data_IF_780511559358
#
_entry.id   IF_780511559358
#
_cell.length_a   1.000
_cell.length_b   1.000
_cell.length_c   1.000
_cell.angle_alpha   90.00
_cell.angle_beta   90.00
_cell.angle_gamma   90.00
#
_symmetry.space_group_name_H-M   'P 1'
#
loop_
_entity.id
_entity.type
_entity.pdbx_description
1 polymer ?
#
# COMPACT_ATOMS: atom_id res chain seq x y z
N UNK A 1 -26.52 -12.04 44.94
CA UNK A 1 -27.46 -11.82 45.12
C UNK A 1 -28.82 -12.20 46.05
N UNK A 2 -29.24 -11.55 47.45
CA UNK A 2 -29.86 -12.45 47.99
C UNK A 2 -31.05 -11.12 48.20
N UNK A 3 -31.96 -11.66 48.46
CA UNK A 3 -33.55 -10.87 48.78
C UNK A 3 -34.53 -11.74 49.13
N UNK A 4 -35.07 -10.92 50.64
CA UNK A 4 -35.69 -11.51 51.27
C UNK A 4 -36.94 -10.73 51.25
N UNK A 5 -38.32 -11.17 51.13
CA UNK A 5 -39.77 -10.33 51.37
C UNK A 5 -39.83 -10.76 52.84
N UNK A 6 -41.16 -9.48 53.03
CA UNK A 6 -41.69 -9.61 54.08
C UNK A 6 -42.44 -10.88 54.72
N UNK A 7 -42.77 -12.00 53.67
CA UNK A 7 -43.43 -13.24 53.67
C UNK A 7 -42.09 -14.46 54.16
N UNK A 8 -41.42 -13.66 54.24
CA UNK A 8 -40.18 -14.59 54.47
C UNK A 8 -39.62 -16.05 53.01
N UNK A 9 -40.04 -15.04 51.76
CA UNK A 9 -39.68 -15.98 50.30
C UNK A 9 -37.95 -15.26 50.17
N UNK A 10 -37.32 -16.14 50.38
CA UNK A 10 -35.96 -16.18 50.60
C UNK A 10 -35.10 -16.75 48.79
N UNK A 11 -34.94 -15.64 47.87
CA UNK A 11 -34.73 -16.20 46.56
C UNK A 11 -33.17 -15.44 46.72
N UNK A 12 -31.94 -16.83 46.14
CA UNK A 12 -30.66 -16.74 46.07
C UNK A 12 -30.20 -16.54 44.67
N UNK A 13 -29.94 -15.45 44.02
CA UNK A 13 -28.99 -15.77 42.74
C UNK A 13 -27.88 -15.47 42.84
N UNK A 14 -26.63 -16.89 42.10
CA UNK A 14 -25.34 -16.33 42.29
C UNK A 14 -24.95 -16.14 41.00
N UNK A 15 -24.00 -15.16 40.99
CA UNK A 15 -23.03 -14.79 39.54
C UNK A 15 -22.17 -15.07 39.96
N UNK A 16 -21.34 -16.04 38.77
CA UNK A 16 -20.26 -16.59 39.21
C UNK A 16 -19.66 -15.47 38.04
N UNK A 17 -17.89 -15.14 38.23
CA UNK A 17 -17.22 -14.53 37.20
C UNK A 17 -15.64 -14.83 37.12
N UNK A 18 -15.13 -14.95 36.43
CA UNK A 18 -13.29 -15.64 36.68
C UNK A 18 -12.40 -14.39 36.54
N UNK A 19 -11.94 -13.97 37.25
CA UNK A 19 -10.54 -12.67 37.45
C UNK A 19 -9.40 -13.72 37.03
N UNK A 20 -9.37 -12.87 35.87
CA UNK A 20 -7.84 -13.64 34.91
C UNK A 20 -7.06 -12.30 34.88
N UNK A 21 -5.56 -12.88 35.57
CA UNK A 21 -4.76 -11.51 35.95
C UNK A 21 -3.39 -12.02 34.87
N UNK A 22 -3.48 -13.35 34.05
CA UNK A 22 -2.42 -14.08 33.59
C UNK A 22 -2.05 -13.53 32.23
N UNK A 23 -1.10 -13.01 31.56
CA UNK A 23 -0.73 -12.47 30.47
C UNK A 23 -1.01 -14.08 29.75
N UNK A 24 -1.02 -13.31 28.18
CA UNK A 24 -0.87 -14.19 26.95
C UNK A 24 0.24 -14.97 26.57
N UNK A 25 0.35 -15.57 26.20
CA UNK A 25 2.11 -16.10 25.88
C UNK A 25 1.94 -15.92 24.29
N UNK A 26 3.09 -15.17 24.07
CA UNK A 26 2.98 -14.96 22.36
C UNK A 26 4.38 -16.00 21.72
N UNK A 27 4.19 -16.21 20.45
CA UNK A 27 5.76 -16.83 19.74
C UNK A 27 5.21 -16.48 18.48
N UNK A 28 6.33 -15.43 18.21
CA UNK A 28 6.34 -15.51 17.05
C UNK A 28 6.85 -16.70 15.86
N UNK A 29 6.57 -16.59 14.79
CA UNK A 29 7.02 -18.07 13.92
C UNK A 29 6.95 -17.49 12.61
N UNK A 30 6.87 -16.39 12.09
CA UNK A 30 7.42 -16.27 11.21
C UNK A 30 7.22 -14.22 11.00
N UNK A 31 7.82 -13.38 10.90
CA UNK A 31 9.44 -13.37 10.79
C UNK A 31 10.71 -14.63 11.47
N UNK A 32 11.63 -14.83 11.21
CA UNK A 32 12.47 -15.50 11.58
C UNK A 32 13.18 -14.00 12.27
N UNK A 33 14.25 -13.51 13.57
CA UNK A 33 15.14 -12.78 13.45
C UNK A 33 16.08 -13.15 12.73
N UNK A 34 16.01 -12.18 12.76
CA UNK A 34 17.57 -11.43 11.77
C UNK A 34 17.19 -11.73 10.10
N UNK A 35 16.38 -12.23 9.59
CA UNK A 35 15.87 -12.63 8.31
C UNK A 35 16.21 -11.06 7.21
N UNK A 36 16.87 -11.91 6.08
CA UNK A 36 16.80 -10.74 5.34
C UNK A 36 15.50 -11.07 4.05
N UNK A 37 14.81 -10.13 3.70
CA UNK A 37 13.78 -10.55 2.42
C UNK A 37 14.08 -9.83 1.66
N UNK A 38 13.63 -10.11 0.36
CA UNK A 38 14.04 -10.27 -0.95
C UNK A 38 12.87 -9.50 -1.42
N UNK A 39 11.62 -9.15 -0.62
CA UNK A 39 10.18 -8.69 -0.79
C UNK A 39 9.59 -7.65 -0.29
N UNK A 40 9.46 -6.65 -0.59
CA UNK A 40 8.49 -5.31 0.13
C UNK A 40 7.92 -5.50 0.94
N UNK A 41 6.45 -6.96 1.19
CA UNK A 41 6.10 -7.27 1.85
C UNK A 41 6.42 -8.46 2.33
N UNK A 42 6.26 -8.41 4.09
CA UNK A 42 6.70 -9.60 4.81
C UNK A 42 5.13 -10.48 5.58
N UNK A 43 5.15 -12.05 5.14
CA UNK A 43 4.19 -12.37 5.89
C UNK A 43 4.45 -12.97 7.40
N UNK A 44 3.29 -12.07 8.06
CA UNK A 44 3.48 -11.93 9.53
C UNK A 44 2.89 -13.46 10.17
N UNK A 45 2.90 -14.50 10.80
CA UNK A 45 2.49 -15.67 11.57
C UNK A 45 2.82 -15.93 12.98
N UNK A 46 1.98 -15.62 13.82
CA UNK A 46 2.07 -15.62 15.32
C UNK A 46 1.18 -16.90 16.20
N UNK A 47 1.77 -17.13 16.70
CA UNK A 47 0.69 -18.24 18.15
C UNK A 47 0.62 -16.90 19.03
N UNK A 48 -0.58 -17.31 19.60
CA UNK A 48 -1.06 -16.20 20.76
C UNK A 48 -1.69 -17.49 21.67
N UNK A 49 -1.59 -17.39 22.76
CA UNK A 49 -2.86 -18.32 23.64
C UNK A 49 -2.78 -17.97 24.98
N UNK A 50 -4.04 -17.62 25.60
CA UNK A 50 -4.45 -17.45 27.11
C UNK A 50 -5.30 -18.53 27.36
N UNK A 51 -4.85 -19.05 28.91
CA UNK A 51 -5.06 -20.21 29.18
C UNK A 51 -6.49 -20.20 30.11
N UNK A 52 -7.22 -18.43 30.28
CA UNK A 52 -8.54 -18.52 31.18
C UNK A 52 -9.68 -17.59 30.34
N UNK A 53 -9.14 -16.68 30.09
CA UNK A 53 -9.85 -15.41 29.06
C UNK A 53 -9.91 -15.86 27.63
N UNK A 54 -9.23 -16.52 26.87
CA UNK A 54 -8.50 -16.11 25.42
C UNK A 54 -7.98 -14.95 24.77
N UNK A 55 -7.51 -15.00 23.53
CA UNK A 55 -6.71 -13.72 23.31
C UNK A 55 -7.87 -13.00 22.26
N UNK A 56 -8.01 -11.54 22.79
CA UNK A 56 -8.47 -10.68 22.42
C UNK A 56 -8.36 -10.29 21.15
N UNK A 57 -6.98 -9.48 20.99
CA UNK A 57 -6.56 -9.20 19.72
C UNK A 57 -5.27 -9.28 19.60
N UNK A 58 -4.33 -9.15 18.43
CA UNK A 58 -3.04 -9.16 17.89
C UNK A 58 -2.55 -8.42 17.56
N UNK A 59 -1.77 -7.85 17.53
CA UNK A 59 -1.27 -6.41 16.67
C UNK A 59 0.21 -6.73 16.52
N UNK A 60 1.15 -6.64 15.33
CA UNK A 60 2.47 -6.62 15.03
C UNK A 60 2.61 -4.62 14.91
N UNK A 61 3.68 -4.31 15.56
CA UNK A 61 4.16 -2.76 15.58
C UNK A 61 5.27 -3.85 14.83
N UNK A 62 5.64 -2.02 13.72
CA UNK A 62 6.79 -2.54 12.74
C UNK A 62 7.32 -1.02 12.53
N UNK A 63 8.41 -1.30 13.55
CA UNK A 63 9.25 0.05 13.92
C UNK A 63 8.41 0.68 14.42
N UNK A 64 8.55 2.42 13.66
CA UNK A 64 7.82 3.18 14.02
C UNK A 64 7.09 3.65 12.63
N UNK A 65 6.92 2.71 11.58
CA UNK A 65 6.35 2.76 9.97
C UNK A 65 4.53 2.38 10.36
N UNK A 66 4.38 1.53 10.99
CA UNK A 66 2.76 1.38 11.08
C UNK A 66 2.47 0.18 12.48
N UNK A 67 1.38 0.09 12.82
CA UNK A 67 0.61 -1.35 13.52
C UNK A 67 -0.27 -1.70 12.43
N UNK A 68 -0.49 -3.69 12.37
CA UNK A 68 -0.81 -4.49 11.74
C UNK A 68 -1.67 -5.26 12.40
N UNK A 69 -2.96 -5.04 12.65
CA UNK A 69 -4.12 -5.87 13.40
C UNK A 69 -3.88 -7.45 13.25
N UNK A 70 -3.40 -8.36 13.36
CA UNK A 70 -3.11 -10.01 12.91
C UNK A 70 -4.50 -10.49 12.88
N UNK A 71 -5.17 -11.50 11.68
CA UNK A 71 -6.60 -12.33 11.84
C UNK A 71 -6.60 -13.88 12.01
N UNK A 72 -7.56 -13.99 12.71
CA UNK A 72 -6.46 -15.20 13.71
C UNK A 72 -7.52 -16.32 12.11
N UNK A 73 -6.64 -17.51 11.73
CA UNK A 73 -7.01 -18.26 10.54
C UNK A 73 -7.63 -19.55 11.28
N UNK A 74 -7.52 -19.88 12.52
CA UNK A 74 -8.07 -20.84 13.06
C UNK A 74 -7.07 -21.38 13.95
N UNK A 75 -5.90 -21.50 13.46
CA UNK A 75 -4.78 -22.18 13.73
C UNK A 75 -3.86 -20.61 14.35
N UNK A 76 -3.57 -19.63 13.66
CA UNK A 76 -2.23 -18.66 13.91
C UNK A 76 -2.82 -17.52 13.65
N UNK A 77 -2.60 -16.37 14.36
CA UNK A 77 -2.83 -14.76 13.77
C UNK A 77 -1.58 -14.64 12.49
N UNK A 78 -2.25 -14.42 11.62
CA UNK A 78 -1.84 -13.86 10.22
C UNK A 78 -1.79 -12.65 9.80
N UNK A 79 -0.96 -11.91 8.69
CA UNK A 79 -1.09 -10.67 8.72
C UNK A 79 0.41 -10.60 7.69
N UNK A 80 0.07 -8.82 6.59
CA UNK A 80 1.42 -8.77 6.29
C UNK A 80 2.30 -7.31 6.76
N UNK A 81 3.14 -6.79 6.53
CA UNK A 81 3.87 -5.70 7.16
C UNK A 81 3.18 -4.70 6.22
N UNK A 82 2.24 -4.97 5.13
CA UNK A 82 2.23 -3.88 4.40
C UNK A 82 3.15 -3.89 3.43
N UNK A 83 3.54 -3.19 2.43
CA UNK A 83 4.74 -2.34 1.38
C UNK A 83 5.71 -1.68 2.61
N UNK A 84 7.03 -1.95 2.56
CA UNK A 84 8.30 -1.67 3.11
C UNK A 84 9.34 -1.45 2.16
N UNK A 85 10.08 -0.16 2.55
CA UNK A 85 10.82 0.12 2.21
C UNK A 85 12.24 -0.57 1.92
N UNK A 86 13.19 -0.62 1.79
CA UNK A 86 15.12 -0.99 1.97
C UNK A 86 14.89 -0.24 3.28
N UNK A 87 15.36 -1.63 4.17
CA UNK A 87 15.71 -0.90 5.88
C UNK A 87 15.33 -2.21 6.81
N UNK A 88 16.26 -1.76 7.58
CA UNK A 88 16.21 -2.80 8.97
C UNK A 88 15.19 -2.33 9.62
N UNK A 89 13.92 -3.31 10.03
CA UNK A 89 13.17 -3.26 11.06
C UNK A 89 12.56 -4.02 12.00
N UNK A 90 12.34 -3.02 13.33
CA UNK A 90 11.80 -4.04 14.53
C UNK A 90 10.58 -4.74 14.51
N UNK A 91 9.94 -5.66 14.24
CA UNK A 91 8.93 -6.08 14.63
C UNK A 91 8.87 -6.91 15.99
N UNK A 92 7.57 -6.10 16.88
CA UNK A 92 6.99 -6.29 18.14
C UNK A 92 5.50 -7.08 18.29
N UNK A 93 5.32 -8.25 18.41
CA UNK A 93 3.85 -8.46 18.95
C UNK A 93 2.98 -8.35 20.30
N UNK A 94 2.73 -7.64 20.06
CA UNK A 94 1.13 -7.40 21.51
C UNK A 94 0.16 -8.49 21.06
N UNK A 95 -0.09 -9.13 22.34
CA UNK A 95 -1.41 -10.00 22.11
C UNK A 95 -2.16 -9.22 23.21
N UNK A 96 -3.62 -8.97 23.64
CA UNK A 96 -4.43 -8.78 24.68
C UNK A 96 -5.46 -9.75 24.94
N UNK A 97 -5.72 -10.20 26.20
CA UNK A 97 -6.69 -11.23 26.32
C UNK A 97 -8.17 -10.40 26.57
N UNK A 98 -9.20 -11.28 26.93
CA UNK A 98 -10.50 -10.68 27.07
C UNK A 98 -10.31 -10.14 28.28
N UNK A 99 -9.69 -10.40 29.59
CA UNK A 99 -9.83 -9.70 30.93
C UNK A 99 -8.96 -8.24 31.03
N UNK A 100 -8.19 -7.87 29.71
CA UNK A 100 -7.12 -6.54 29.04
C UNK A 100 -5.75 -7.02 29.75
N UNK A 101 -5.51 -8.24 29.88
CA UNK A 101 -4.02 -8.51 30.31
C UNK A 101 -3.19 -8.63 29.10
N UNK A 102 -1.78 -8.26 28.91
CA UNK A 102 -1.01 -7.65 27.71
C UNK A 102 0.29 -8.27 28.05
N UNK A 103 0.61 -9.38 26.54
CA UNK A 103 2.11 -9.67 26.72
C UNK A 103 2.65 -8.90 25.01
N UNK A 104 3.88 -9.00 25.34
CA UNK A 104 4.86 -8.43 23.91
C UNK A 104 5.93 -9.41 24.05
N UNK A 105 6.07 -10.15 22.84
CA UNK A 105 6.93 -10.74 22.23
C UNK A 105 8.17 -10.07 21.95
N UNK A 106 9.39 -10.98 22.12
CA UNK A 106 10.55 -9.55 22.05
C UNK A 106 10.62 -9.32 20.30
N UNK A 107 11.63 -8.58 20.22
CA UNK A 107 12.03 -8.16 19.00
C UNK A 107 12.72 -8.64 18.24
N UNK A 108 11.68 -8.94 16.79
CA UNK A 108 12.50 -9.72 15.55
C UNK A 108 12.67 -8.70 14.87
N UNK A 109 13.95 -8.33 14.47
CA UNK A 109 14.38 -7.53 13.47
C UNK A 109 14.68 -8.45 12.17
N UNK A 110 14.15 -7.33 11.25
CA UNK A 110 14.25 -7.91 9.78
C UNK A 110 14.81 -7.30 8.77
N UNK A 111 15.47 -7.49 8.07
CA UNK A 111 16.30 -6.77 6.93
C UNK A 111 15.53 -6.90 5.98
N UNK A 112 14.59 -5.84 5.14
CA UNK A 112 14.24 -5.69 3.69
C UNK A 112 15.06 -5.15 3.21
N UNK A 113 15.81 -6.09 2.04
CA UNK A 113 16.87 -5.76 0.55
C UNK A 113 15.95 -6.23 -0.57
N UNK A 114 15.10 -5.69 -0.61
CA UNK A 114 14.94 -6.11 -2.17
C UNK A 114 15.27 -5.54 -3.03
N UNK A 115 16.24 -6.49 -3.82
CA UNK A 115 17.49 -6.50 -4.90
C UNK A 115 16.38 -4.98 -5.90
N UNK A 116 17.26 -4.07 -5.58
CA UNK A 116 17.69 -3.61 -6.94
C UNK A 116 17.40 -4.54 -8.30
N UNK A 117 16.56 -4.30 -9.03
CA UNK A 117 16.44 -4.98 -9.88
C UNK A 117 17.41 -4.88 -10.56
N UNK A 118 18.82 -5.53 -10.58
CA UNK A 118 20.33 -5.41 -11.07
C UNK A 118 20.09 -6.76 -11.93
N UNK A 119 19.13 -6.21 -13.54
CA UNK A 119 19.73 -6.55 -14.87
C UNK A 119 21.25 -7.67 -14.47
N UNK A 120 21.07 -8.82 -14.39
CA UNK A 120 21.54 -9.83 -14.77
C UNK A 120 22.20 -9.77 -16.31
N UNK A 121 23.58 -9.69 -16.03
CA UNK A 121 24.41 -9.61 -17.95
C UNK A 121 23.61 -10.54 -18.73
N UNK A 122 22.78 -9.99 -19.40
CA UNK A 122 21.90 -10.20 -20.62
C UNK A 122 21.21 -9.08 -20.98
N UNK A 123 21.43 -8.96 -22.35
CA UNK A 123 21.06 -7.88 -22.99
C UNK A 123 19.77 -7.75 -22.62
N UNK A 124 19.41 -6.56 -21.51
CA UNK A 124 17.67 -6.60 -21.16
C UNK A 124 17.42 -5.54 -22.11
N UNK A 125 16.79 -6.16 -22.89
CA UNK A 125 15.56 -5.08 -23.98
C UNK A 125 14.81 -4.53 -23.64
N UNK A 126 15.22 -3.44 -22.81
CA UNK A 126 14.00 -2.52 -22.35
C UNK A 126 12.98 -2.46 -23.81
N UNK A 127 12.02 -2.00 -23.64
CA UNK A 127 11.19 -1.81 -24.76
C UNK A 127 11.91 -1.07 -25.32
N UNK A 128 12.18 -0.50 -26.93
CA UNK A 128 13.34 0.32 -27.63
C UNK A 128 12.37 1.62 -27.70
N UNK A 129 11.29 1.71 -27.50
CA UNK A 129 9.95 2.94 -27.11
C UNK A 129 10.50 3.87 -25.97
N UNK A 130 11.40 3.34 -25.04
CA UNK A 130 11.25 3.81 -23.58
C UNK A 130 11.96 4.99 -23.91
N UNK A 131 12.00 6.18 -23.07
CA UNK A 131 12.75 7.52 -22.80
C UNK A 131 13.75 7.42 -22.20
N UNK A 132 15.04 7.34 -22.85
CA UNK A 132 16.19 7.53 -22.43
C UNK A 132 16.50 8.59 -21.01
N UNK A 133 15.65 9.37 -21.01
CA UNK A 133 15.38 10.32 -19.63
C UNK A 133 15.25 10.18 -18.44
N UNK A 134 14.89 8.59 -18.37
CA UNK A 134 14.20 8.15 -17.42
C UNK A 134 15.53 7.19 -16.62
N UNK A 135 16.08 7.24 -15.86
CA UNK A 135 17.84 6.79 -15.70
C UNK A 135 17.41 5.46 -14.22
N UNK A 136 16.30 5.75 -13.61
CA UNK A 136 16.09 4.67 -12.64
C UNK A 136 15.81 3.27 -12.85
N UNK A 137 16.17 2.25 -12.34
CA UNK A 137 16.18 1.21 -13.05
C UNK A 137 14.38 0.61 -12.58
N UNK A 138 14.06 1.32 -11.84
CA UNK A 138 13.19 1.72 -10.71
C UNK A 138 11.93 1.90 -11.92
N UNK A 139 12.14 2.96 -12.39
CA UNK A 139 11.28 3.64 -13.02
C UNK A 139 11.09 3.13 -14.90
N UNK A 140 11.98 2.53 -15.33
CA UNK A 140 11.93 2.27 -16.03
C UNK A 140 11.57 0.58 -16.41
N UNK A 141 11.45 0.05 -15.40
CA UNK A 141 10.81 -1.41 -15.19
C UNK A 141 9.10 -1.13 -15.31
N UNK A 142 8.63 -0.18 -14.30
CA UNK A 142 7.47 0.27 -13.87
C UNK A 142 6.81 0.60 -15.50
N UNK A 143 7.77 1.74 -16.35
CA UNK A 143 7.17 1.80 -17.40
C UNK A 143 7.02 1.12 -18.45
N UNK A 144 8.17 0.57 -18.42
CA UNK A 144 8.54 -1.05 -19.73
C UNK A 144 7.43 -1.59 -19.38
N UNK A 145 6.77 -2.61 -18.05
CA UNK A 145 5.92 -3.58 -17.96
C UNK A 145 4.12 -2.94 -17.84
N UNK A 146 4.15 -1.13 -17.98
CA UNK A 146 2.71 -0.69 -17.85
C UNK A 146 2.49 -0.63 -19.51
N UNK A 147 1.30 0.00 -19.53
CA UNK A 147 0.68 0.19 -21.00
C UNK A 147 0.09 1.63 -20.32
N UNK A 148 0.86 2.78 -21.51
CA UNK A 148 0.32 3.95 -20.74
C UNK A 148 -1.23 4.76 -22.01
N UNK A 149 -1.68 4.87 -20.84
CA UNK A 149 -3.06 5.37 -21.38
C UNK A 149 -3.16 6.87 -21.34
N UNK A 150 -3.57 7.82 -22.59
CA UNK A 150 -4.06 9.22 -22.62
C UNK A 150 -5.32 9.31 -22.68
N UNK A 151 -5.98 10.70 -22.43
CA UNK A 151 -7.26 11.18 -22.94
C UNK A 151 -7.11 12.16 -23.65
N UNK A 152 -6.57 12.90 -24.02
CA UNK A 152 -6.35 14.01 -25.10
C UNK A 152 -5.23 13.70 -25.75
N UNK A 153 -4.94 14.56 -26.96
CA UNK A 153 -3.97 14.52 -28.00
C UNK A 153 -2.82 14.90 -27.06
N UNK A 154 -2.98 15.94 -26.42
CA UNK A 154 -2.12 17.09 -25.35
C UNK A 154 -1.48 16.10 -24.58
N UNK A 155 -2.09 15.05 -23.75
CA UNK A 155 -1.67 13.98 -22.41
C UNK A 155 -0.94 13.29 -23.58
N UNK A 156 -1.09 12.79 -24.49
CA UNK A 156 -0.95 11.89 -25.62
C UNK A 156 0.85 12.44 -25.80
N UNK A 157 1.07 13.58 -26.06
CA UNK A 157 2.55 14.07 -26.06
C UNK A 157 3.27 13.96 -24.80
N UNK A 158 2.55 14.43 -24.08
CA UNK A 158 3.11 13.95 -22.36
C UNK A 158 3.62 12.40 -22.38
N UNK A 159 2.37 11.87 -22.42
CA UNK A 159 2.95 10.42 -22.67
C UNK A 159 4.00 9.31 -23.37
N UNK A 160 4.18 9.97 -24.53
CA UNK A 160 4.61 9.80 -25.62
C UNK A 160 6.35 9.87 -24.92
N UNK A 161 6.38 10.79 -23.89
CA UNK A 161 7.75 11.29 -23.52
C UNK A 161 8.01 10.33 -22.26
N UNK A 162 7.52 9.33 -21.60
CA UNK A 162 7.95 8.06 -21.07
C UNK A 162 7.93 6.66 -21.86
N UNK A 163 7.17 7.01 -23.04
CA UNK A 163 7.29 5.62 -24.33
C UNK A 163 6.57 5.89 -25.36
N UNK A 164 7.24 5.37 -26.80
CA UNK A 164 6.44 5.73 -28.18
C UNK A 164 5.10 5.16 -27.96
N UNK A 165 5.02 3.88 -27.25
CA UNK A 165 3.87 2.87 -27.40
C UNK A 165 2.48 3.05 -26.72
N UNK A 166 1.97 4.18 -26.54
CA UNK A 166 0.75 4.81 -25.82
C UNK A 166 -0.58 4.46 -26.25
N UNK A 167 -2.15 4.30 -25.52
CA UNK A 167 -2.87 4.30 -26.20
C UNK A 167 -3.98 4.75 -25.28
N UNK A 168 -5.11 5.45 -26.18
CA UNK A 168 -5.93 6.35 -26.19
C UNK A 168 -6.86 5.40 -25.36
N UNK A 169 -7.55 6.41 -24.26
CA UNK A 169 -8.29 5.84 -23.01
C UNK A 169 -10.14 5.59 -23.83
N UNK A 170 -10.15 5.89 -24.72
CA UNK A 170 -11.46 5.89 -25.22
C UNK A 170 -11.86 4.15 -25.26
N UNK A 171 -11.13 3.39 -25.96
CA UNK A 171 -11.42 2.17 -26.05
C UNK A 171 -9.97 1.17 -25.23
N UNK A 172 -9.65 1.35 -23.76
CA UNK A 172 -8.87 0.92 -23.04
C UNK A 172 -9.55 0.33 -22.13
N UNK A 173 -9.49 -1.19 -21.66
CA UNK A 173 -9.75 -1.65 -20.27
C UNK A 173 -8.84 -1.99 -19.70
N UNK A 174 -8.52 -2.18 -18.30
CA UNK A 174 -7.47 -2.46 -17.34
C UNK A 174 -7.46 -4.06 -16.94
N UNK A 175 -5.95 -4.18 -18.16
CA UNK A 175 -5.75 -5.84 -18.23
C UNK A 175 -4.19 -5.80 -18.14
N UNK A 176 -3.91 -4.97 -17.03
CA UNK A 176 -2.60 -4.89 -17.01
C UNK A 176 -1.99 -3.68 -16.47
N UNK A 177 -0.79 -3.44 -15.96
CA UNK A 177 -0.47 -2.93 -14.91
C UNK A 177 -0.38 -1.36 -15.91
N UNK A 178 -0.83 -0.48 -15.50
CA UNK A 178 -1.07 0.92 -16.23
C UNK A 178 -0.62 2.17 -15.76
N UNK A 179 -0.09 2.86 -16.50
CA UNK A 179 -0.37 4.38 -16.38
C UNK A 179 -1.08 5.85 -17.07
N UNK A 180 -1.45 5.85 -15.95
CA UNK A 180 -2.67 6.88 -16.78
C UNK A 180 -2.18 8.08 -16.64
N UNK A 181 -1.90 8.92 -17.68
CA UNK A 181 -1.79 10.35 -18.53
C UNK A 181 -2.73 11.09 -18.28
N UNK A 182 -2.74 12.45 -17.66
CA UNK A 182 -3.98 13.45 -17.89
C UNK A 182 -5.52 13.22 -16.95
N UNK A 183 -5.64 14.36 -16.86
CA UNK A 183 -7.18 14.18 -15.61
C UNK A 183 -8.45 13.88 -15.88
N UNK A 184 -9.40 13.67 -14.99
CA UNK A 184 -10.73 12.77 -15.08
C UNK A 184 -11.30 13.66 -16.36
N UNK A 185 -11.39 14.68 -16.45
CA UNK A 185 -12.17 15.56 -17.09
C UNK A 185 -11.91 15.06 -19.19
N UNK A 186 -10.61 15.06 -19.15
CA UNK A 186 -9.99 14.69 -20.53
C UNK A 186 -10.03 12.67 -20.92
N UNK A 187 -9.95 12.64 -19.81
CA UNK A 187 -9.39 11.05 -19.86
C UNK A 187 -10.41 10.26 -19.46
N UNK A 188 -11.46 9.45 -19.86
CA UNK A 188 -12.30 8.73 -19.43
C UNK A 188 -12.06 7.28 -18.94
N UNK A 189 -10.49 7.08 -19.38
CA UNK A 189 -10.22 5.55 -18.46
C UNK A 189 -9.99 6.61 -16.81
N UNK A 190 -8.98 7.86 -16.85
CA UNK A 190 -8.56 8.38 -15.41
C UNK A 190 -9.91 8.48 -14.64
N UNK A 191 -10.90 9.22 -15.26
CA UNK A 191 -12.43 9.38 -14.73
C UNK A 191 -13.31 8.00 -14.23
N UNK A 192 -13.11 6.75 -14.71
CA UNK A 192 -13.32 5.76 -14.14
C UNK A 192 -13.00 5.35 -12.78
N UNK A 193 -11.31 5.40 -12.89
CA UNK A 193 -10.77 5.25 -11.16
C UNK A 193 -10.37 6.11 -10.92
N UNK A 194 -10.64 7.48 -10.71
CA UNK A 194 -10.61 8.76 -10.11
C UNK A 194 -11.18 8.27 -8.52
N UNK A 195 -12.10 7.37 -8.39
CA UNK A 195 -12.50 7.12 -7.05
C UNK A 195 -11.58 5.97 -5.92
N UNK A 196 -10.72 5.33 -6.84
CA UNK A 196 -9.83 4.73 -6.36
C UNK A 196 -8.45 5.36 -5.68
N UNK A 197 -7.96 6.51 -6.01
CA UNK A 197 -6.87 6.96 -5.43
C UNK A 197 -7.21 8.43 -4.17
N UNK A 198 -6.00 8.70 -3.82
CA UNK A 198 -6.31 9.34 -2.33
C UNK A 198 -6.67 10.34 -2.75
N UNK A 199 -5.95 11.11 -3.83
CA UNK A 199 -6.28 12.50 -4.56
C UNK A 199 -7.24 12.58 -5.37
N UNK A 200 -8.42 13.24 -5.64
CA UNK A 200 -8.88 13.47 -6.68
C UNK A 200 -8.48 14.67 -7.59
N UNK A 201 -8.15 14.45 -8.76
CA UNK A 201 -7.78 15.56 -9.10
C UNK A 201 -8.80 16.26 -10.34
N UNK A 202 -9.13 17.65 -10.13
CA UNK A 202 -10.17 18.45 -11.05
C UNK A 202 -9.12 19.79 -11.87
N UNK A 203 -9.66 20.75 -12.66
CA UNK A 203 -9.14 21.44 -12.88
C UNK A 203 -9.13 22.76 -11.90
N UNK A 204 -9.19 22.78 -10.69
CA UNK A 204 -9.22 23.23 -9.47
C UNK A 204 -8.00 22.48 -8.40
N UNK A 205 -8.25 21.44 -8.61
CA UNK A 205 -7.27 20.48 -7.39
C UNK A 205 -6.19 19.59 -8.32
N UNK A 206 -4.72 19.71 -8.04
CA UNK A 206 -4.07 20.04 -6.66
C UNK A 206 -3.83 21.27 -6.98
N UNK A 207 -4.53 22.48 -8.08
CA UNK A 207 -4.25 23.53 -7.96
C UNK A 207 -3.34 24.03 -9.10
N UNK A 208 -2.64 25.47 -9.31
CA UNK A 208 -2.24 26.00 -10.74
C UNK A 208 -0.86 25.75 -10.65
N UNK A 209 -0.66 25.10 -12.13
CA UNK A 209 0.84 25.11 -12.12
C UNK A 209 1.01 23.26 -11.63
N UNK A 210 0.17 22.45 -10.74
CA UNK A 210 0.50 21.18 -9.88
C UNK A 210 0.14 20.28 -10.58
N UNK A 211 0.39 19.07 -10.51
CA UNK A 211 0.17 17.79 -10.55
C UNK A 211 0.72 16.95 -9.40
N UNK A 212 -0.01 15.51 -9.47
CA UNK A 212 -0.03 14.55 -8.57
C UNK A 212 0.58 13.18 -9.06
N UNK A 213 1.57 12.66 -7.92
CA UNK A 213 1.28 11.11 -8.84
C UNK A 213 0.90 10.78 -7.12
N UNK A 214 0.52 9.29 -8.02
CA UNK A 214 -0.17 7.98 -6.88
C UNK A 214 -0.13 6.86 -7.47
N UNK A 215 -0.09 6.24 -6.85
CA UNK A 215 0.02 5.08 -7.00
C UNK A 215 -0.95 4.35 -6.07
N UNK A 216 -1.84 2.90 -6.93
CA UNK A 216 -3.11 2.37 -6.42
C UNK A 216 -2.80 0.84 -6.94
N UNK A 217 -3.01 -0.04 -6.20
CA UNK A 217 -3.19 -1.42 -6.57
C UNK A 217 -4.93 -1.68 -7.01
N UNK A 218 -5.14 -1.83 -7.98
CA UNK A 218 -6.84 -1.69 -8.36
C UNK A 218 -7.27 -3.35 -9.38
N UNK A 219 -8.58 -3.80 -8.16
CA UNK A 219 -9.23 -4.95 -8.39
C UNK A 219 -10.21 -5.53 -9.30
N UNK A 220 -9.55 -5.91 -10.23
CA UNK A 220 -10.70 -6.58 -11.37
C UNK A 220 -11.06 -7.54 -11.63
N UNK A 221 -12.44 -7.69 -11.93
CA UNK A 221 -13.40 -9.05 -11.89
C UNK A 221 -13.26 -9.38 -13.36
N UNK A 222 -12.53 -10.40 -13.72
CA UNK A 222 -12.87 -10.96 -14.78
C UNK A 222 -12.69 -12.40 -14.61
N UNK A 223 -14.40 -12.46 -15.02
CA UNK A 223 -15.13 -13.58 -14.67
C UNK A 223 -15.22 -13.84 -13.51
N UNK A 224 -14.91 -15.16 -12.77
CA UNK A 224 -14.62 -15.64 -11.65
C UNK A 224 -13.53 -15.16 -10.70
N UNK A 225 -11.94 -14.79 -11.66
CA UNK A 225 -10.71 -14.32 -10.95
C UNK A 225 -10.85 -12.79 -10.83
N UNK A 226 -10.34 -12.43 -10.01
CA UNK A 226 -10.18 -11.26 -9.16
C UNK A 226 -8.46 -10.81 -9.90
N UNK A 227 -8.06 -10.12 -9.99
CA UNK A 227 -6.96 -9.90 -10.78
C UNK A 227 -6.38 -7.98 -10.24
N UNK A 228 -5.06 -8.54 -9.97
CA UNK A 228 -4.93 -6.99 -9.54
C UNK A 228 -3.88 -6.33 -10.06
N UNK A 229 -3.67 -5.18 -10.76
CA UNK A 229 -2.96 -4.31 -11.30
C UNK A 229 -2.64 -2.99 -10.82
N UNK A 230 -1.35 -3.18 -10.96
CA UNK A 230 -1.01 -1.54 -10.23
C UNK A 230 -1.15 -0.30 -10.88
N UNK A 231 -2.01 0.69 -10.91
CA UNK A 231 -2.33 1.64 -11.99
C UNK A 231 -1.42 3.29 -11.04
N UNK A 232 -0.33 3.42 -11.83
CA UNK A 232 -0.01 5.10 -11.42
C UNK A 232 -0.50 5.80 -12.11
N UNK A 233 -0.59 6.95 -11.52
CA UNK A 233 -1.95 8.35 -11.83
C UNK A 233 -0.84 9.84 -12.16
N UNK A 234 -1.02 9.80 -13.11
CA UNK A 234 0.22 11.05 -13.14
C UNK A 234 -0.80 12.34 -13.49
N UNK A 235 -1.41 13.39 -13.46
CA UNK A 235 -2.65 14.16 -14.13
C UNK A 235 -1.87 15.52 -13.25
N UNK A 236 -2.20 16.68 -13.19
CA UNK A 236 -2.86 18.15 -12.80
C UNK A 236 -3.93 18.50 -13.48
N UNK A 237 -4.05 19.64 -12.47
CA UNK A 237 -5.33 20.57 -12.30
C UNK A 237 -5.24 21.47 -13.97
N UNK A 238 -3.52 21.42 -14.42
CA UNK A 238 -3.52 21.91 -15.66
C UNK A 238 -2.65 21.33 -16.67
N UNK A 239 -2.07 21.90 -17.41
CA UNK A 239 -1.33 21.29 -18.59
C UNK A 239 0.25 21.56 -17.95
N UNK A 240 0.43 22.09 -17.08
CA UNK A 240 1.63 22.90 -16.48
C UNK A 240 2.00 21.75 -15.50
N UNK A 241 0.69 21.56 -14.61
CA UNK A 241 0.65 20.41 -13.55
C UNK A 241 1.09 19.28 -14.18
N UNK A 242 0.08 18.53 -15.27
CA UNK A 242 0.26 16.98 -15.43
C UNK A 242 2.12 17.11 -16.10
N UNK A 243 2.82 18.21 -16.63
CA UNK A 243 3.82 18.14 -16.93
C UNK A 243 5.11 18.31 -15.77
N UNK A 244 4.77 19.01 -15.19
CA UNK A 244 5.53 19.23 -13.49
C UNK A 244 5.44 17.28 -12.94
N UNK A 245 4.52 16.83 -12.45
CA UNK A 245 4.09 15.52 -12.21
C UNK A 245 5.09 14.39 -13.17
N UNK A 246 4.85 14.81 -14.60
CA UNK A 246 5.59 13.61 -15.43
C UNK A 246 6.84 14.17 -15.69
N UNK A 247 7.59 15.15 -15.44
CA UNK A 247 8.79 15.48 -15.29
C UNK A 247 9.63 14.91 -14.13
N UNK A 248 8.89 15.44 -13.20
CA UNK A 248 9.12 14.69 -12.01
C UNK A 248 9.27 13.19 -11.56
N UNK A 249 8.80 12.42 -12.15
CA UNK A 249 8.16 10.48 -11.81
C UNK A 249 9.15 10.39 -13.13
N UNK A 250 10.35 11.26 -13.82
CA UNK A 250 11.29 10.77 -14.86
C UNK A 250 12.45 10.67 -13.55
N UNK A 251 12.58 11.83 -12.97
CA UNK A 251 13.66 11.72 -11.71
C UNK A 251 13.46 10.69 -10.12
N UNK A 252 12.37 10.07 -10.13
CA UNK A 252 12.33 9.39 -8.95
C UNK A 252 12.90 7.77 -9.32
N UNK A 253 13.93 8.36 -8.37
CA UNK A 253 14.77 6.79 -7.53
C UNK A 253 13.46 5.33 -7.53
N UNK A 254 12.18 5.72 -6.70
CA UNK A 254 12.03 4.83 -6.37
C UNK A 254 10.58 5.32 -6.43
N UNK A 255 9.28 4.38 -6.83
CA UNK A 255 8.01 4.40 -7.17
C UNK A 255 7.17 5.25 -5.23
N UNK A 256 6.43 6.09 -5.24
CA UNK A 256 6.37 6.92 -4.12
C UNK A 256 4.66 6.33 -3.13
N UNK A 257 5.41 6.05 -1.96
CA UNK A 257 3.68 5.26 -0.81
C UNK A 257 3.00 5.44 -0.77
N UNK A 258 2.47 6.93 -1.64
CA UNK A 258 1.88 7.83 -1.61
C UNK A 258 1.15 9.23 -2.13
N UNK A 259 0.52 9.54 -2.44
CA UNK A 259 0.64 10.89 -3.47
C UNK A 259 1.51 11.58 -3.20
N UNK A 260 2.33 12.03 -4.11
CA UNK A 260 2.87 13.28 -3.97
C UNK A 260 2.55 14.37 -5.24
N UNK A 261 2.32 15.54 -4.34
CA UNK A 261 1.78 17.05 -5.25
C UNK A 261 2.93 17.49 -5.68
N UNK A 262 2.88 18.00 -7.06
CA UNK A 262 4.55 18.30 -7.79
C UNK A 262 4.34 19.96 -8.61
N UNK A 263 4.90 21.13 -7.98
CA UNK A 263 4.53 21.81 -8.83
C UNK A 263 5.48 22.71 -10.36
N UNK A 264 4.92 23.18 -10.87
CA UNK A 264 5.69 23.56 -12.17
C UNK A 264 6.47 25.03 -11.84
N UNK A 265 7.60 24.88 -11.80
CA UNK A 265 8.14 26.43 -11.25
C UNK A 265 9.14 26.72 -12.81
N UNK A 266 9.95 28.05 -12.69
CA UNK A 266 10.82 28.57 -13.38
C UNK A 266 11.97 27.65 -13.91
N UNK A 267 12.33 26.60 -12.73
CA UNK A 267 13.67 26.12 -12.52
C UNK A 267 13.43 24.41 -13.03
N UNK A 268 11.90 23.84 -13.35
CA UNK A 268 11.30 22.76 -13.52
C UNK A 268 10.13 22.14 -12.47
N UNK A 269 10.11 21.54 -12.30
CA UNK A 269 9.00 20.88 -11.58
C UNK A 269 10.08 20.29 -10.09
N UNK A 270 9.07 20.73 -8.79
CA UNK A 270 9.40 20.97 -7.20
C UNK A 270 8.66 19.94 -6.22
N UNK A 271 8.80 19.47 -5.62
CA UNK A 271 7.51 18.48 -4.92
C UNK A 271 7.11 20.02 -3.69
N UNK A 272 6.44 19.57 -3.40
CA UNK A 272 5.26 20.56 -3.02
C UNK A 272 4.29 19.72 -1.62
N UNK A 273 5.09 20.23 -0.72
CA UNK A 273 4.66 19.32 0.71
C UNK A 273 3.03 19.36 1.14
#
# INVERSE_FOLDING_TARGET
MYSNDTASNKVNKTVSFIVDTVNPEVTVNTPVNGTTFTTSSVAINVTANDSLSNVSSVIAKIGSVRNVTLSFDGNYYTGNTGTLSNGNYEITILATDLAGNVNSSENVTITVAVPKSSSGGGGSHYSSDLSDEITSSVIKNAVSNSNIVYGSEIDGEYAGELRENIYNAENYELSRDTIIVGGPESNGFANRYDSEFGVSITNDNPGENRGVIQIQNIQVHVGNIIKTYQVIYIAGSDRYGTQAALEYFKTLDELPSGPITVKWTANGPVLVE
#
